data_IF_456388471811
#
_entry.id   IF_456388471811
#
_cell.length_a   1.000
_cell.length_b   1.000
_cell.length_c   1.000
_cell.angle_alpha   90.00
_cell.angle_beta   90.00
_cell.angle_gamma   90.00
#
_symmetry.space_group_name_H-M   'P 1'
#
loop_
_entity.id
_entity.type
_entity.pdbx_description
1 polymer ?
#
# COMPACT_ATOMS: atom_id res chain seq x y z
N UNK A 1 -9.01 10.24 -21.22
CA UNK A 1 -8.66 10.95 -20.08
C UNK A 1 -7.41 10.14 -20.42
N UNK A 2 -5.92 10.82 -20.75
CA UNK A 2 -4.87 10.00 -21.68
C UNK A 2 -4.20 10.20 -20.05
N UNK A 3 -4.38 8.94 -19.72
CA UNK A 3 -3.29 7.70 -18.88
C UNK A 3 -2.04 8.96 -19.23
N UNK A 4 -1.59 9.81 -18.60
CA UNK A 4 -0.22 9.79 -18.48
C UNK A 4 0.68 8.73 -18.00
N UNK A 5 1.54 8.34 -19.15
CA UNK A 5 2.15 7.08 -18.62
C UNK A 5 3.06 7.23 -17.94
N UNK A 6 3.06 5.89 -16.64
CA UNK A 6 3.69 6.40 -15.88
C UNK A 6 5.12 5.75 -16.19
N UNK A 7 6.71 7.15 -15.22
CA UNK A 7 7.28 7.55 -15.56
C UNK A 7 8.42 5.68 -15.45
N UNK A 8 7.54 5.15 -14.58
CA UNK A 8 8.20 3.79 -14.12
C UNK A 8 8.15 2.56 -15.17
N UNK A 9 6.18 2.91 -15.96
CA UNK A 9 6.43 2.19 -16.64
C UNK A 9 7.57 2.12 -18.21
N UNK A 10 7.71 3.61 -18.91
CA UNK A 10 8.44 4.06 -19.53
C UNK A 10 10.14 3.34 -19.06
N UNK A 11 10.91 3.58 -18.11
CA UNK A 11 11.92 3.12 -17.64
C UNK A 11 11.93 1.31 -17.54
N UNK A 12 10.97 0.90 -17.16
CA UNK A 12 11.14 -0.06 -17.04
C UNK A 12 10.94 -0.95 -18.51
N UNK A 13 9.84 -0.44 -19.73
CA UNK A 13 10.38 -1.19 -20.75
C UNK A 13 11.70 -0.90 -21.52
N UNK A 14 11.98 0.03 -21.40
CA UNK A 14 13.50 0.60 -22.20
C UNK A 14 14.63 -0.51 -21.69
N UNK A 15 14.39 -1.05 -20.60
CA UNK A 15 15.40 -1.62 -19.64
C UNK A 15 15.21 -3.64 -19.52
N UNK A 16 14.14 -3.83 -20.30
CA UNK A 16 13.55 -4.29 -20.10
C UNK A 16 13.64 -5.97 -20.28
N UNK A 17 15.39 -6.42 -20.10
CA UNK A 17 15.87 -7.34 -19.37
C UNK A 17 16.79 -7.65 -18.17
N UNK A 18 16.65 -6.23 -17.50
CA UNK A 18 17.40 -6.23 -16.42
C UNK A 18 16.34 -6.62 -15.27
N UNK A 19 14.98 -6.55 -14.93
CA UNK A 19 14.49 -6.06 -14.24
C UNK A 19 13.47 -7.78 -13.82
N UNK A 20 13.86 -8.85 -12.85
CA UNK A 20 12.73 -10.03 -13.28
C UNK A 20 11.64 -9.89 -12.76
N UNK A 21 11.25 -9.44 -12.49
CA UNK A 21 9.51 -8.92 -12.05
C UNK A 21 9.01 -7.53 -11.69
N UNK A 22 9.43 -6.58 -12.83
CA UNK A 22 9.14 -5.13 -12.87
C UNK A 22 7.99 -4.36 -12.38
N UNK A 23 6.81 -5.30 -12.12
CA UNK A 23 5.46 -5.07 -11.45
C UNK A 23 5.88 -4.60 -10.18
N UNK A 24 6.83 -5.30 -9.41
CA UNK A 24 7.21 -4.54 -8.02
C UNK A 24 7.64 -2.85 -7.73
N UNK A 25 7.89 -2.35 -8.73
CA UNK A 25 8.57 -1.36 -8.66
C UNK A 25 7.31 -0.42 -9.21
N UNK A 26 6.01 -0.72 -9.76
CA UNK A 26 4.65 -0.01 -9.59
C UNK A 26 4.30 0.59 -8.22
N UNK A 27 3.28 1.79 -8.38
CA UNK A 27 2.58 2.00 -7.35
C UNK A 27 0.94 1.07 -6.64
N UNK A 28 0.94 0.15 -7.54
CA UNK A 28 0.32 -1.08 -7.57
C UNK A 28 0.29 -1.96 -6.55
N UNK A 29 1.58 -2.01 -7.24
CA UNK A 29 2.24 -3.74 -6.06
C UNK A 29 2.08 -3.06 -4.55
N UNK A 30 1.45 -4.28 -3.87
CA UNK A 30 1.24 -4.41 -2.29
C UNK A 30 2.14 -5.73 -1.73
N UNK A 31 3.28 -5.27 -1.27
CA UNK A 31 4.27 -6.38 -0.82
C UNK A 31 3.45 -7.36 -0.09
N UNK A 32 3.79 -8.56 -0.09
CA UNK A 32 3.34 -9.75 0.77
C UNK A 32 3.65 -9.49 2.25
N UNK A 33 4.81 -9.18 2.65
CA UNK A 33 5.34 -8.61 4.05
C UNK A 33 5.50 -6.94 4.26
N UNK A 34 5.10 -6.43 4.92
CA UNK A 34 5.38 -4.76 5.24
C UNK A 34 6.40 -4.64 6.55
N UNK A 35 7.65 -4.61 6.41
CA UNK A 35 8.23 -5.06 7.37
C UNK A 35 8.05 -3.70 8.22
N UNK A 36 8.60 -3.72 9.66
CA UNK A 36 8.88 -2.47 10.85
C UNK A 36 7.15 -1.44 10.74
N UNK A 37 5.95 -2.33 10.21
CA UNK A 37 4.75 -1.49 10.52
C UNK A 37 3.72 -2.40 11.34
N UNK A 38 3.96 -3.56 11.44
CA UNK A 38 3.27 -4.55 12.19
C UNK A 38 2.27 -3.92 13.31
N UNK A 39 2.78 -2.71 14.36
CA UNK A 39 2.41 -2.33 15.62
C UNK A 39 0.77 -1.17 14.63
N UNK A 40 1.32 -0.45 13.71
CA UNK A 40 0.12 0.21 13.25
C UNK A 40 -0.48 -1.27 12.49
N UNK A 41 -0.08 -1.96 12.05
CA UNK A 41 -1.33 -2.87 11.45
C UNK A 41 -2.37 -3.37 12.41
N UNK A 42 -1.73 -3.90 13.54
CA UNK A 42 -2.39 -4.58 14.67
C UNK A 42 -3.42 -3.26 14.94
N UNK A 43 -2.91 -1.95 15.04
CA UNK A 43 -3.88 -1.38 15.74
C UNK A 43 -4.76 -0.42 15.07
N UNK A 44 -4.84 -1.12 13.59
CA UNK A 44 -5.78 -0.64 12.33
C UNK A 44 -6.98 -1.93 12.47
N UNK A 45 -6.34 -3.09 12.87
CA UNK A 45 -7.22 -4.00 12.79
C UNK A 45 -7.47 -4.09 14.07
N UNK A 46 -7.17 -3.78 15.15
CA UNK A 46 -7.87 -3.87 16.42
C UNK A 46 -9.26 -2.64 16.54
N UNK A 47 -9.14 -1.22 15.98
CA UNK A 47 -9.76 -0.02 15.53
C UNK A 47 -11.20 -0.87 15.08
N UNK A 48 -10.39 -1.61 14.24
CA UNK A 48 -11.78 -2.03 12.79
C UNK A 48 -12.46 -3.70 13.07
N UNK A 49 -11.83 -3.97 14.59
CA UNK A 49 -12.81 -5.39 15.02
C UNK A 49 -14.09 -5.25 15.20
N UNK A 50 -14.90 -4.34 15.55
CA UNK A 50 -16.25 -3.91 15.38
C UNK A 50 -17.03 -4.46 14.39
N UNK A 51 -16.41 -4.32 12.85
CA UNK A 51 -16.80 -4.82 11.88
C UNK A 51 -17.26 -6.40 11.90
N UNK A 52 -16.64 -6.86 12.83
CA UNK A 52 -17.00 -8.82 12.46
C UNK A 52 -18.42 -8.74 12.91
N UNK A 53 -18.71 -8.01 13.82
CA UNK A 53 -20.22 -7.79 14.67
C UNK A 53 -21.32 -7.40 13.63
N UNK A 54 -20.74 -6.79 12.91
CA UNK A 54 -22.00 -5.76 11.70
C UNK A 54 -22.00 -4.53 12.05
N UNK A 55 -21.52 -3.90 13.31
CA UNK A 55 -21.53 -2.62 13.77
C UNK A 55 -20.34 -1.90 13.04
N UNK A 56 -20.12 -0.04 13.04
CA UNK A 56 -19.75 0.73 12.66
C UNK A 56 -18.11 0.55 13.50
N UNK A 57 -16.97 0.32 12.72
CA UNK A 57 -15.54 1.08 13.18
C UNK A 57 -15.49 2.25 14.04
N UNK A 58 -14.54 2.63 14.78
CA UNK A 58 -13.89 3.53 15.08
C UNK A 58 -13.51 4.58 14.24
N UNK A 59 -13.67 5.90 14.07
CA UNK A 59 -13.21 6.46 13.12
C UNK A 59 -11.26 6.68 13.24
N UNK A 60 -10.54 6.50 12.27
CA UNK A 60 -9.38 6.60 12.61
C UNK A 60 -8.19 8.12 11.87
N UNK A 61 -7.44 8.83 12.45
CA UNK A 61 -7.12 9.77 11.49
C UNK A 61 -4.99 8.92 11.49
N UNK A 62 -4.34 8.58 10.32
CA UNK A 62 -3.04 8.04 10.26
C UNK A 62 -2.33 9.28 9.47
N UNK A 63 -1.60 9.75 10.24
CA UNK A 63 -0.09 11.10 9.79
C UNK A 63 0.78 10.49 9.61
N UNK A 64 1.34 11.94 9.02
CA UNK A 64 3.63 11.18 9.23
C UNK A 64 3.92 11.67 8.03
N UNK A 65 4.90 11.83 7.95
CA UNK A 65 5.71 12.47 6.46
C UNK A 65 5.47 11.10 5.18
N UNK A 66 5.89 11.66 4.28
CA UNK A 66 5.63 11.53 2.76
C UNK A 66 6.72 10.49 2.66
N UNK A 67 6.28 8.99 1.82
CA UNK A 67 7.26 8.35 1.55
C UNK A 67 7.10 7.32 2.95
N UNK A 68 6.36 7.20 4.38
CA UNK A 68 6.25 6.58 4.87
C UNK A 68 5.33 4.98 4.93
N UNK A 69 4.56 5.27 3.65
CA UNK A 69 4.32 3.73 3.67
C UNK A 69 2.67 3.47 4.64
N UNK A 70 2.13 5.00 4.92
CA UNK A 70 0.69 4.81 5.34
C UNK A 70 -0.22 4.56 3.94
N UNK A 71 -0.75 4.79 2.76
CA UNK A 71 -0.72 4.10 1.74
C UNK A 71 -0.97 2.46 1.72
N UNK A 72 0.19 2.50 2.09
CA UNK A 72 0.30 0.88 1.72
C UNK A 72 -0.01 0.08 2.74
N UNK A 73 0.03 0.85 3.95
CA UNK A 73 -0.20 -0.09 4.97
C UNK A 73 -1.95 -0.11 5.17
N UNK A 74 -2.23 0.95 4.85
CA UNK A 74 -3.59 1.03 4.68
C UNK A 74 -4.48 0.12 3.87
N UNK A 75 -3.69 0.22 2.19
CA UNK A 75 -4.30 -1.22 1.40
C UNK A 75 -3.95 -2.51 2.02
N UNK A 76 -3.24 -2.89 2.45
CA UNK A 76 -2.80 -3.89 3.28
C UNK A 76 -3.64 -4.82 4.16
N UNK A 77 -4.72 -3.71 4.57
CA UNK A 77 -6.02 -3.88 5.83
C UNK A 77 -6.57 -3.43 5.14
N UNK A 78 -7.42 -2.71 4.60
CA UNK A 78 -8.67 -3.13 4.09
C UNK A 78 -8.74 -2.68 2.14
#
# INVERSE_FOLDING_TARGET
MKTVENIFDVVIQQEGTLFKQPEVFTLEYLPEILNFREKQLRAMINHSRQLNSGHAPTNMEITGPYGTGKTTAVKKIF
#
